data_IF_388169971727
#
_entry.id   IF_388169971727
#
_cell.length_a   1.000
_cell.length_b   1.000
_cell.length_c   1.000
_cell.angle_alpha   90.00
_cell.angle_beta   90.00
_cell.angle_gamma   90.00
#
_symmetry.space_group_name_H-M   'P 1'
#
loop_
_entity.id
_entity.type
_entity.pdbx_description
1 polymer ?
#
# COMPACT_ATOMS: atom_id res chain seq x y z
N UNK A 1 46.91 10.55 -28.53
CA UNK A 1 46.27 9.32 -27.95
C UNK A 1 46.07 9.22 -26.05
N UNK A 2 44.73 9.39 -25.90
CA UNK A 2 43.81 8.41 -25.46
C UNK A 2 44.51 7.45 -25.00
N UNK A 3 44.33 7.20 -23.72
CA UNK A 3 42.93 6.73 -23.06
C UNK A 3 43.03 6.74 -21.54
N UNK A 4 41.97 7.09 -20.26
CA UNK A 4 41.42 6.26 -19.83
C UNK A 4 40.22 6.84 -18.87
N UNK A 5 39.10 6.56 -19.31
CA UNK A 5 37.96 6.86 -18.58
C UNK A 5 37.94 5.99 -17.20
N UNK A 6 38.10 6.96 -15.79
CA UNK A 6 37.74 6.98 -14.58
C UNK A 6 36.33 7.37 -14.57
N UNK A 7 35.00 5.70 -15.04
CA UNK A 7 33.97 5.57 -14.25
C UNK A 7 33.62 5.84 -13.19
N UNK A 8 33.02 6.87 -12.61
CA UNK A 8 33.01 7.03 -10.92
C UNK A 8 31.92 5.66 -11.05
N UNK A 9 32.38 5.00 -9.49
CA UNK A 9 31.29 4.20 -9.18
C UNK A 9 29.65 5.02 -9.15
N UNK A 10 28.82 5.24 -10.17
CA UNK A 10 27.46 5.56 -9.30
C UNK A 10 26.62 3.84 -8.62
N UNK A 11 27.19 4.20 -7.63
CA UNK A 11 26.44 3.02 -6.32
C UNK A 11 25.48 3.53 -6.70
N UNK A 12 24.29 3.27 -7.54
CA UNK A 12 23.06 3.10 -7.23
C UNK A 12 22.55 2.68 -5.98
N UNK A 13 21.90 2.91 -5.40
CA UNK A 13 21.97 1.87 -4.13
C UNK A 13 20.35 1.25 -4.58
N UNK A 14 20.50 0.42 -5.41
CA UNK A 14 19.76 -0.54 -6.15
C UNK A 14 18.58 -1.28 -4.85
N UNK A 15 17.82 -0.08 -4.55
CA UNK A 15 17.07 -0.41 -3.26
C UNK A 15 16.57 -2.05 -4.24
N UNK A 16 16.48 -2.88 -3.49
CA UNK A 16 15.85 -3.68 -4.28
C UNK A 16 14.48 -3.97 -3.48
N UNK A 17 13.39 -3.20 -4.87
CA UNK A 17 12.15 -2.88 -4.20
C UNK A 17 11.17 -4.95 -3.84
N UNK A 18 12.10 -5.40 -2.80
CA UNK A 18 11.09 -5.80 -2.61
C UNK A 18 9.77 -5.97 -2.29
N UNK A 19 8.80 -7.17 -2.57
CA UNK A 19 7.67 -7.67 -3.00
C UNK A 19 6.86 -6.01 -1.87
N UNK A 20 6.25 -5.01 -2.01
CA UNK A 20 5.48 -4.34 -0.89
C UNK A 20 4.11 -4.49 -0.80
N UNK A 21 4.51 -5.80 0.10
CA UNK A 21 3.34 -6.65 0.45
C UNK A 21 2.32 -5.81 1.48
N UNK A 22 2.42 -4.87 1.75
CA UNK A 22 1.61 -4.08 2.60
C UNK A 22 0.12 -3.83 2.44
N UNK A 23 -0.02 -4.02 1.04
CA UNK A 23 -1.64 -4.41 1.31
C UNK A 23 -2.37 -5.29 1.25
N UNK A 24 -1.81 -6.10 1.45
CA UNK A 24 -2.44 -7.75 1.89
C UNK A 24 -2.56 -8.00 3.03
N UNK A 25 -1.93 -6.89 4.09
CA UNK A 25 -2.31 -7.14 5.83
C UNK A 25 -3.88 -7.10 5.80
N UNK A 26 -4.23 -7.67 7.42
CA UNK A 26 -5.79 -7.66 7.38
C UNK A 26 -5.94 -5.66 7.48
N UNK A 27 -6.57 -5.39 7.40
CA UNK A 27 -7.65 -4.47 7.55
C UNK A 27 -6.87 -3.67 8.97
N UNK A 28 -6.61 -2.58 8.90
CA UNK A 28 -6.28 -1.98 10.54
C UNK A 28 -7.61 -1.59 11.64
N UNK A 29 -7.23 -1.58 12.85
CA UNK A 29 -8.47 -1.37 14.00
C UNK A 29 -9.35 -0.26 13.09
N UNK A 30 -8.59 0.90 13.16
CA UNK A 30 -9.11 2.23 12.94
C UNK A 30 -9.79 2.02 11.38
N UNK A 31 -9.17 1.47 10.26
CA UNK A 31 -10.00 1.28 9.02
C UNK A 31 -11.66 0.68 9.11
N UNK A 32 -11.01 -0.47 9.90
CA UNK A 32 -12.64 -1.29 10.30
C UNK A 32 -13.49 0.03 10.60
N UNK A 33 -12.99 0.61 12.05
CA UNK A 33 -14.03 1.22 12.84
C UNK A 33 -14.52 2.30 11.90
N UNK A 34 -13.49 3.04 10.83
CA UNK A 34 -14.44 3.95 9.74
C UNK A 34 -15.17 3.47 9.12
N UNK A 35 -14.93 2.54 8.13
CA UNK A 35 -15.78 1.49 7.41
C UNK A 35 -17.34 1.76 8.15
N UNK A 36 -16.91 0.99 9.29
CA UNK A 36 -18.42 0.49 10.00
C UNK A 36 -19.28 1.55 10.00
N UNK A 37 -18.76 2.92 10.38
CA UNK A 37 -19.18 4.11 10.22
C UNK A 37 -19.84 4.96 8.94
N UNK A 38 -19.13 4.33 8.25
CA UNK A 38 -19.50 4.76 6.58
C UNK A 38 -20.66 3.57 5.90
N UNK A 39 -20.46 2.68 6.40
CA UNK A 39 -21.38 1.36 5.97
C UNK A 39 -22.78 1.63 6.91
N UNK A 40 -22.96 1.97 7.89
CA UNK A 40 -23.95 2.85 8.63
C UNK A 40 -24.96 3.62 8.02
N UNK A 41 -23.87 4.66 7.98
CA UNK A 41 -24.78 5.73 6.86
C UNK A 41 -25.09 5.44 5.69
N UNK A 42 -24.36 4.79 4.93
CA UNK A 42 -24.56 4.11 3.70
C UNK A 42 -25.86 3.16 3.36
N UNK A 43 -25.93 2.49 4.72
CA UNK A 43 -26.87 0.94 4.45
C UNK A 43 -26.32 0.37 3.82
N UNK A 44 -24.75 -0.20 4.18
CA UNK A 44 -24.03 -1.18 3.09
C UNK A 44 -23.43 -2.07 3.88
N UNK A 45 -23.16 -3.38 3.60
CA UNK A 45 -22.25 -4.35 3.91
C UNK A 45 -21.12 -4.65 3.98
N UNK A 46 -19.82 -4.37 5.20
CA UNK A 46 -18.54 -4.80 4.60
C UNK A 46 -17.98 -5.65 4.98
N UNK A 47 -17.16 -6.04 4.58
CA UNK A 47 -16.44 -7.59 4.30
C UNK A 47 -15.67 -7.56 5.91
N UNK A 48 -16.00 -8.55 6.57
CA UNK A 48 -15.27 -8.71 7.74
C UNK A 48 -13.64 -8.92 7.65
N UNK A 49 -13.58 -9.75 6.76
CA UNK A 49 -11.79 -10.48 6.20
C UNK A 49 -10.93 -9.41 5.36
N UNK A 50 -11.49 -7.90 4.84
CA UNK A 50 -11.10 -7.10 4.31
C UNK A 50 -9.22 -7.10 4.41
N UNK A 51 -8.59 -6.87 3.47
CA UNK A 51 -6.89 -6.68 3.59
C UNK A 51 -7.16 -5.29 3.70
N UNK A 52 -5.88 -4.50 4.17
CA UNK A 52 -6.23 -3.28 4.37
C UNK A 52 -6.05 -1.98 2.75
N UNK A 53 -5.44 -2.98 2.05
CA UNK A 53 -5.49 -2.39 0.54
C UNK A 53 -7.02 -2.39 0.16
N UNK A 54 -7.98 -3.27 0.50
CA UNK A 54 -9.44 -3.29 0.08
C UNK A 54 -10.15 -2.29 0.96
N UNK A 55 -9.63 -2.56 2.91
CA UNK A 55 -10.62 -1.33 3.28
C UNK A 55 -9.97 0.30 2.95
N UNK A 56 -9.16 0.42 2.13
CA UNK A 56 -8.41 1.89 2.08
C UNK A 56 -9.76 2.01 0.54
N UNK A 57 -9.71 0.93 -0.31
CA UNK A 57 -10.70 1.25 -1.62
C UNK A 57 -12.00 1.14 -0.81
N UNK A 58 -12.06 0.66 -0.15
CA UNK A 58 -13.90 0.74 0.26
C UNK A 58 -13.86 2.26 1.21
N UNK A 59 -13.00 2.36 1.95
CA UNK A 59 -13.55 3.92 2.22
C UNK A 59 -13.55 5.07 1.51
N UNK A 60 -12.61 4.96 -0.27
CA UNK A 60 -12.89 5.93 -0.47
C UNK A 60 -14.49 5.75 -2.24
N UNK A 61 -14.72 4.93 -1.58
CA UNK A 61 -16.23 3.97 -2.58
C UNK A 61 -17.39 4.36 -1.88
N UNK A 62 -17.18 4.54 -0.30
CA UNK A 62 -18.62 3.93 0.46
C UNK A 62 -18.92 5.65 0.85
#
# INVERSE_FOLDING_TARGET
MSENTTHAPQENAEKDPSPTVTGDEPMTGPQRSYLNTLAQEAGAEIPDEATKAQASELIDTL
#
